data_IF_093170059281
#
_entry.id   IF_093170059281
#
_cell.length_a   1.000
_cell.length_b   1.000
_cell.length_c   1.000
_cell.angle_alpha   90.00
_cell.angle_beta   90.00
_cell.angle_gamma   90.00
#
_symmetry.space_group_name_H-M   'P 1'
#
loop_
_entity.id
_entity.type
_entity.pdbx_description
1 polymer ?
#
# COMPACT_ATOMS: atom_id res chain seq x y z
N UNK A 1 3.01 15.41 18.01
CA UNK A 1 3.82 14.40 17.18
C UNK A 1 4.87 13.56 17.82
N UNK A 2 6.08 14.41 18.03
CA UNK A 2 7.27 13.56 18.52
C UNK A 2 6.89 12.39 19.31
N UNK A 3 5.61 12.50 20.62
CA UNK A 3 5.71 11.46 22.09
C UNK A 3 5.42 10.52 21.14
N UNK A 4 4.22 10.50 20.61
CA UNK A 4 3.56 9.50 19.73
C UNK A 4 4.32 8.36 18.70
N UNK A 5 4.97 9.12 17.83
CA UNK A 5 6.11 8.33 17.19
C UNK A 5 7.41 7.67 17.89
N UNK A 6 7.59 8.03 19.03
CA UNK A 6 8.88 7.84 20.04
C UNK A 6 8.24 6.43 20.75
N UNK A 7 6.66 6.36 21.38
CA UNK A 7 6.18 5.19 22.05
C UNK A 7 5.90 4.59 20.89
N UNK A 8 5.59 4.74 19.34
CA UNK A 8 5.66 3.67 18.67
C UNK A 8 6.80 2.69 17.85
N UNK A 9 7.86 3.68 18.10
CA UNK A 9 8.95 2.95 17.74
C UNK A 9 9.66 2.20 18.98
N UNK A 10 9.18 2.24 20.21
CA UNK A 10 9.33 1.47 21.44
C UNK A 10 8.54 0.04 21.58
N UNK A 11 7.63 0.39 21.08
CA UNK A 11 7.02 -0.67 20.98
C UNK A 11 6.97 -2.19 19.83
N UNK A 12 7.31 -1.28 18.89
CA UNK A 12 8.09 -2.16 17.68
C UNK A 12 9.40 -2.35 18.25
N UNK A 13 10.04 -2.13 19.06
CA UNK A 13 11.69 -2.31 19.08
C UNK A 13 11.32 -3.35 20.49
N UNK A 14 10.18 -3.67 21.32
CA UNK A 14 9.94 -4.73 22.41
C UNK A 14 8.96 -5.30 22.48
N UNK A 15 8.53 -5.92 21.11
CA UNK A 15 6.90 -6.35 20.77
C UNK A 15 6.75 -7.68 22.36
N UNK A 16 7.51 -8.53 22.31
CA UNK A 16 7.55 -9.38 23.67
C UNK A 16 7.60 -8.87 24.71
N UNK A 17 7.99 -7.97 25.05
CA UNK A 17 7.51 -7.41 26.19
C UNK A 17 6.19 -6.40 27.00
N UNK A 18 6.11 -5.85 25.49
CA UNK A 18 4.38 -5.22 25.60
C UNK A 18 3.45 -6.31 25.50
N UNK A 19 3.86 -7.89 24.61
CA UNK A 19 2.59 -8.36 24.57
C UNK A 19 2.26 -9.38 26.27
N UNK A 20 4.00 -9.16 27.01
CA UNK A 20 3.61 -10.18 28.34
C UNK A 20 2.65 -8.70 29.55
N UNK A 21 3.36 -7.47 28.87
CA UNK A 21 2.47 -6.70 29.63
C UNK A 21 0.83 -6.38 29.73
N UNK A 22 0.71 -6.66 28.34
CA UNK A 22 -0.53 -6.79 27.94
C UNK A 22 -1.42 -8.29 28.96
N UNK A 23 -1.02 -9.32 28.37
CA UNK A 23 -1.44 -10.43 29.06
C UNK A 23 -1.44 -10.44 30.08
N UNK A 24 -0.54 -9.90 31.44
CA UNK A 24 -0.37 -9.47 32.65
C UNK A 24 -1.69 -8.77 33.16
N UNK A 25 -1.55 -7.95 32.70
CA UNK A 25 -2.94 -6.82 32.86
C UNK A 25 -4.34 -7.41 32.86
N UNK A 26 -4.24 -7.85 31.62
CA UNK A 26 -5.31 -8.67 31.12
C UNK A 26 -5.78 -9.49 31.95
N UNK A 27 -4.88 -10.71 32.66
CA UNK A 27 -5.28 -11.29 33.71
C UNK A 27 -5.70 -11.14 34.76
N UNK A 28 -5.13 -9.86 35.06
CA UNK A 28 -5.26 -8.94 36.81
C UNK A 28 -6.23 -8.68 36.62
N UNK A 29 -6.75 -7.38 35.46
CA UNK A 29 -8.07 -7.21 35.31
C UNK A 29 -9.32 -8.16 35.22
N UNK A 30 -9.23 -9.59 34.39
CA UNK A 30 -9.62 -10.23 34.37
C UNK A 30 -10.61 -10.87 35.56
N UNK A 31 -9.28 -10.99 36.75
CA UNK A 31 -9.67 -11.76 37.79
C UNK A 31 -10.19 -10.67 38.87
N UNK A 32 -9.64 -9.50 38.82
CA UNK A 32 -10.34 -8.45 39.60
C UNK A 32 -12.29 -8.12 39.24
N UNK A 33 -12.28 -8.13 37.99
CA UNK A 33 -13.80 -8.35 37.53
C UNK A 33 -14.41 -8.85 37.46
N UNK A 34 -13.81 -10.50 37.48
CA UNK A 34 -14.14 -11.81 38.36
C UNK A 34 -14.82 -11.80 39.85
N UNK A 35 -14.03 -11.42 40.72
CA UNK A 35 -13.82 -11.44 41.69
C UNK A 35 -14.97 -10.23 42.27
N UNK A 36 -15.04 -9.33 41.40
CA UNK A 36 -16.04 -7.80 41.58
C UNK A 36 -17.29 -8.72 41.78
N UNK A 37 -17.82 -9.31 40.58
CA UNK A 37 -18.51 -10.10 40.47
C UNK A 37 -19.24 -11.52 41.17
N UNK A 38 -18.09 -12.31 41.65
CA UNK A 38 -18.71 -13.45 42.59
C UNK A 38 -18.94 -12.74 44.12
N UNK A 39 -18.62 -10.97 44.82
CA UNK A 39 -18.43 -10.35 45.82
C UNK A 39 -19.74 -9.79 45.57
N UNK A 40 -20.41 -9.93 44.35
CA UNK A 40 -21.99 -8.82 44.53
C UNK A 40 -21.83 -7.27 44.69
N UNK A 41 -20.37 -6.99 44.50
CA UNK A 41 -20.01 -5.35 44.95
C UNK A 41 -19.99 -4.80 43.37
N UNK A 42 -21.35 -4.89 43.03
CA UNK A 42 -22.31 -4.01 41.92
C UNK A 42 -21.37 -2.63 41.47
N UNK A 43 -21.06 -1.68 42.19
CA UNK A 43 -20.41 -0.60 41.83
C UNK A 43 -19.41 -0.62 41.64
N UNK A 44 -18.25 -1.48 42.52
CA UNK A 44 -17.01 -1.56 41.65
C UNK A 44 -16.73 -2.63 40.52
N UNK A 45 -18.05 -3.61 39.99
CA UNK A 45 -17.96 -4.18 39.44
C UNK A 45 -18.09 -3.16 37.84
N UNK A 46 -19.20 -2.13 37.99
CA UNK A 46 -19.65 -1.22 37.32
C UNK A 46 -18.72 0.00 36.65
N UNK A 47 -17.58 0.41 38.00
CA UNK A 47 -16.56 1.07 37.71
C UNK A 47 -15.53 0.54 36.77
N UNK A 48 -15.03 -0.86 36.87
CA UNK A 48 -14.53 -1.44 36.33
C UNK A 48 -14.29 -1.77 34.78
N UNK A 49 -15.76 -1.96 34.45
CA UNK A 49 -16.47 -2.26 33.61
C UNK A 49 -16.36 -0.71 32.59
N UNK A 50 -16.66 0.02 33.44
CA UNK A 50 -16.04 1.98 32.33
C UNK A 50 -15.18 2.12 32.57
N UNK A 51 -13.91 1.89 32.94
CA UNK A 51 -12.76 1.95 32.99
C UNK A 51 -11.60 0.89 31.64
N UNK A 52 -12.20 -0.33 31.67
CA UNK A 52 -12.03 -1.05 30.47
C UNK A 52 -12.71 -0.33 29.24
N UNK A 53 -14.33 -0.34 29.21
CA UNK A 53 -15.29 0.43 28.16
C UNK A 53 -14.60 1.52 27.37
N UNK A 54 -13.90 2.53 28.23
CA UNK A 54 -13.23 3.81 28.10
C UNK A 54 -11.95 3.38 27.12
N UNK A 55 -10.90 2.77 27.39
CA UNK A 55 -9.61 2.23 27.30
C UNK A 55 -10.32 1.65 25.79
N UNK A 56 -11.25 0.79 25.58
CA UNK A 56 -10.70 -0.15 23.62
C UNK A 56 -11.77 1.14 23.22
N UNK A 57 -12.58 2.25 23.79
CA UNK A 57 -13.31 3.24 22.88
C UNK A 57 -12.28 4.41 22.56
N UNK A 58 -11.19 4.43 22.85
CA UNK A 58 -9.85 4.97 22.73
C UNK A 58 -9.34 4.43 21.37
N UNK A 59 -8.95 3.18 21.76
CA UNK A 59 -8.66 2.74 20.83
C UNK A 59 -9.36 2.30 19.13
N UNK A 60 -10.81 1.92 19.26
CA UNK A 60 -11.74 2.36 18.27
C UNK A 60 -11.62 3.76 18.16
N UNK A 61 -11.38 4.69 18.75
CA UNK A 61 -11.38 6.04 18.18
C UNK A 61 -9.88 6.13 17.32
N UNK A 62 -9.46 6.51 17.98
CA UNK A 62 -8.01 5.82 17.12
C UNK A 62 -7.90 5.21 15.56
N UNK A 63 -8.61 4.12 15.68
CA UNK A 63 -8.50 4.06 14.70
C UNK A 63 -10.01 4.02 13.65
N UNK A 64 -11.10 4.18 14.37
CA UNK A 64 -12.10 4.48 13.55
C UNK A 64 -11.38 6.46 12.92
N UNK A 65 -11.00 7.39 13.14
CA UNK A 65 -9.98 8.47 12.90
C UNK A 65 -8.77 8.62 12.62
N UNK A 66 -8.15 6.97 11.99
CA UNK A 66 -7.17 7.22 11.13
C UNK A 66 -7.62 7.27 9.65
N UNK A 67 -8.10 8.36 9.51
CA UNK A 67 -7.69 8.76 7.67
C UNK A 67 -6.43 8.51 7.36
N UNK A 68 -6.11 7.56 6.21
CA UNK A 68 -5.08 7.98 5.30
C UNK A 68 -5.11 9.08 4.59
N UNK A 69 -4.51 10.47 5.09
CA UNK A 69 -4.38 11.68 3.98
C UNK A 69 -4.60 11.31 2.58
N UNK A 70 -5.39 10.38 1.77
CA UNK A 70 -6.15 11.12 0.37
C UNK A 70 -6.64 12.30 0.18
N UNK A 71 -6.23 13.05 -0.70
CA UNK A 71 -6.67 14.23 -0.97
C UNK A 71 -7.87 14.16 -1.60
N UNK A 72 -9.05 14.60 -1.27
CA UNK A 72 -10.31 14.84 -2.18
C UNK A 72 -10.70 15.67 -2.66
N UNK A 73 -11.01 15.18 -3.65
CA UNK A 73 -12.42 16.46 -4.63
C UNK A 73 -12.85 15.56 -6.10
N UNK A 74 -13.46 15.14 -6.33
CA UNK A 74 -15.12 16.08 -6.57
C UNK A 74 -15.99 14.32 -6.37
N UNK A 75 -17.34 13.88 -5.89
CA UNK A 75 -18.12 14.47 -5.61
C UNK A 75 -19.43 13.79 -6.35
N UNK A 76 -20.27 12.96 -5.23
CA UNK A 76 -21.60 12.76 -5.63
C UNK A 76 -22.21 11.99 -6.98
N UNK A 77 -23.61 10.92 -6.58
CA UNK A 77 -24.50 10.29 -5.87
C UNK A 77 -24.05 9.17 -6.56
N UNK A 78 -24.99 7.78 -5.61
CA UNK A 78 -26.27 6.97 -5.15
C UNK A 78 -26.12 5.72 -4.60
N UNK A 79 -26.77 6.03 -3.34
CA UNK A 79 -27.46 5.05 -2.63
C UNK A 79 -27.90 3.69 -3.18
N UNK A 80 -27.39 2.30 -2.89
CA UNK A 80 -27.65 0.91 -2.40
C UNK A 80 -29.16 0.35 -3.49
N UNK A 81 -29.18 -1.01 -3.69
CA UNK A 81 -29.45 -1.67 -2.36
C UNK A 81 -28.48 -3.23 -2.28
N UNK A 82 -28.57 -3.58 -1.17
CA UNK A 82 -27.92 -4.66 -1.03
C UNK A 82 -28.16 -5.83 -1.65
N UNK A 83 -27.54 -6.92 -1.96
CA UNK A 83 -27.38 -8.79 -1.82
C UNK A 83 -26.24 -9.00 -1.33
N UNK A 84 -25.94 -9.56 0.00
CA UNK A 84 -25.53 -10.57 0.51
C UNK A 84 -25.30 -11.99 -0.03
N UNK A 85 -24.03 -12.03 -0.48
CA UNK A 85 -24.24 -13.29 -0.82
C UNK A 85 -22.52 -13.72 -0.24
N UNK A 86 -22.43 -13.92 0.80
CA UNK A 86 -21.58 -15.15 1.48
C UNK A 86 -21.45 -16.21 0.66
N UNK A 87 -20.26 -16.46 0.31
CA UNK A 87 -19.89 -17.84 -0.28
C UNK A 87 -18.20 -18.21 -0.55
N UNK A 88 -18.09 -18.54 0.98
CA UNK A 88 -16.72 -19.37 1.54
C UNK A 88 -16.00 -19.51 -0.11
N UNK A 89 -14.88 -19.08 -0.35
CA UNK A 89 -13.54 -19.54 -0.57
C UNK A 89 -12.69 -19.55 0.28
N UNK A 90 -12.14 -20.92 0.27
CA UNK A 90 -10.86 -21.42 1.02
C UNK A 90 -9.91 -20.67 0.10
N UNK A 91 -9.58 -19.31 1.14
CA UNK A 91 -8.66 -18.87 0.76
C UNK A 91 -6.98 -19.12 0.74
N UNK A 92 -6.08 -19.69 -0.34
CA UNK A 92 -5.21 -19.58 -0.03
C UNK A 92 -4.42 -18.47 0.34
N UNK A 93 -3.40 -17.97 1.60
CA UNK A 93 -3.52 -16.99 1.93
C UNK A 93 -2.50 -16.35 1.18
N UNK A 94 -2.83 -15.33 0.04
CA UNK A 94 -2.32 -14.53 -0.86
C UNK A 94 -2.66 -14.64 -2.43
N UNK A 95 -3.58 -15.29 -2.40
CA UNK A 95 -4.72 -14.97 -3.96
C UNK A 95 -5.56 -13.49 -4.07
N UNK A 96 -4.97 -12.74 -4.60
CA UNK A 96 -5.77 -11.73 -5.13
C UNK A 96 -7.05 -11.92 -5.59
N UNK A 97 -7.55 -11.20 -6.09
CA UNK A 97 -9.25 -10.93 -6.49
C UNK A 97 -8.76 -10.38 -7.69
N UNK A 98 -9.60 -10.48 -8.96
CA UNK A 98 -9.62 -9.58 -10.39
C UNK A 98 -9.68 -8.44 -10.08
N UNK A 99 -10.78 -8.01 -9.09
CA UNK A 99 -11.03 -6.74 -8.75
C UNK A 99 -9.99 -6.10 -8.41
N UNK A 100 -8.96 -6.80 -7.50
CA UNK A 100 -7.43 -5.89 -7.21
C UNK A 100 -6.46 -5.97 -8.50
N UNK A 101 -6.82 -6.75 -9.32
CA UNK A 101 -6.03 -6.55 -10.87
C UNK A 101 -6.64 -5.75 -11.50
N UNK A 102 -8.19 -5.29 -11.45
CA UNK A 102 -8.50 -4.35 -11.97
C UNK A 102 -8.03 -2.67 -12.18
N UNK A 103 -7.93 -2.75 -10.41
CA UNK A 103 -7.78 -1.23 -9.67
C UNK A 103 -6.10 -1.28 -10.48
N UNK A 104 -5.63 -2.13 -10.64
CA UNK A 104 -4.46 -1.47 -11.55
C UNK A 104 -4.20 -1.59 -13.55
N UNK A 105 -3.63 -0.21 -13.20
CA UNK A 105 -3.98 0.40 -14.79
C UNK A 105 -2.69 0.10 -15.22
N UNK A 106 -2.76 -1.18 -15.94
CA UNK A 106 -1.35 -1.64 -16.93
C UNK A 106 -1.92 -0.79 -18.40
N UNK A 107 -0.78 -0.30 -18.56
CA UNK A 107 -1.02 0.47 -20.23
C UNK A 107 0.39 -0.31 -21.00
N UNK A 108 0.44 -0.03 -22.43
CA UNK A 108 1.49 -0.44 -22.69
C UNK A 108 2.23 0.79 -23.63
N UNK A 109 3.43 1.43 -23.46
CA UNK A 109 3.68 2.63 -23.77
C UNK A 109 4.77 2.99 -24.45
N UNK A 110 5.53 3.80 -25.61
CA UNK A 110 6.33 4.14 -26.31
C UNK A 110 7.64 4.67 -25.65
N UNK A 111 8.54 4.35 -25.79
CA UNK A 111 10.08 4.67 -24.74
C UNK A 111 10.25 6.05 -26.09
N UNK A 112 9.71 7.26 -25.69
CA UNK A 112 10.61 8.74 -26.70
C UNK A 112 11.78 9.11 -26.86
N UNK A 113 12.21 9.25 -25.52
CA UNK A 113 13.88 9.54 -24.39
C UNK A 113 14.11 8.80 -23.75
N UNK A 114 15.26 8.72 -23.78
CA UNK A 114 16.16 7.99 -22.47
C UNK A 114 16.99 8.65 -22.06
N UNK A 115 17.70 8.92 -20.73
CA UNK A 115 18.24 9.72 -20.42
C UNK A 115 19.22 9.37 -18.48
N UNK A 116 20.22 9.03 -18.97
CA UNK A 116 20.90 8.55 -17.34
C UNK A 116 20.97 9.45 -16.43
N UNK A 117 20.55 9.12 -15.11
CA UNK A 117 20.29 9.91 -13.87
C UNK A 117 21.74 10.78 -13.55
N UNK A 118 21.92 11.69 -13.62
CA UNK A 118 23.09 11.92 -13.37
C UNK A 118 23.80 11.80 -12.03
N UNK A 119 22.78 11.70 -10.94
CA UNK A 119 23.35 11.24 -9.53
C UNK A 119 23.77 9.19 -9.44
N UNK A 120 22.90 8.64 -10.48
CA UNK A 120 23.27 7.34 -10.22
C UNK A 120 23.22 6.22 -11.87
N UNK A 121 24.31 5.51 -11.82
CA UNK A 121 24.92 4.78 -12.80
C UNK A 121 23.55 3.53 -13.10
N UNK A 122 22.39 3.74 -11.98
CA UNK A 122 21.38 2.22 -12.55
C UNK A 122 20.20 2.52 -12.57
N UNK A 123 20.01 4.45 -12.96
CA UNK A 123 18.68 5.02 -13.03
C UNK A 123 19.04 5.73 -14.45
N UNK A 124 17.81 5.26 -15.36
CA UNK A 124 17.34 6.25 -16.02
C UNK A 124 15.96 6.55 -16.27
N UNK A 125 16.29 8.10 -16.72
CA UNK A 125 14.66 8.52 -16.89
C UNK A 125 14.37 8.36 -18.20
N UNK A 126 13.26 7.99 -18.17
CA UNK A 126 12.74 7.31 -19.80
C UNK A 126 11.12 8.31 -19.74
N UNK A 127 11.35 9.43 -21.36
CA UNK A 127 10.07 9.82 -21.51
C UNK A 127 9.19 8.57 -22.44
N UNK A 128 8.44 8.81 -21.62
CA UNK A 128 6.94 7.67 -22.32
C UNK A 128 5.78 8.55 -22.86
N UNK A 129 5.30 8.08 -24.12
CA UNK A 129 4.21 8.33 -24.88
C UNK A 129 3.31 7.13 -24.42
N UNK A 130 1.59 7.40 -23.89
CA UNK A 130 1.30 6.82 -23.51
C UNK A 130 -0.69 7.03 -23.91
N UNK A 131 -0.95 6.56 -25.30
CA UNK A 131 -1.83 7.59 -26.20
C UNK A 131 -1.60 8.61 -26.40
N UNK A 132 -2.29 9.64 -25.77
CA UNK A 132 -2.05 10.93 -26.35
C UNK A 132 -1.29 11.45 -24.61
N UNK A 133 -0.78 11.16 -23.64
CA UNK A 133 -0.26 11.32 -22.90
C UNK A 133 1.38 11.22 -23.15
N UNK A 134 1.99 12.35 -22.26
CA UNK A 134 3.76 11.99 -22.00
C UNK A 134 3.57 11.99 -20.65
N UNK A 135 4.69 11.35 -20.41
CA UNK A 135 4.87 10.70 -18.98
C UNK A 135 6.11 10.83 -18.73
N UNK A 136 6.92 10.65 -17.54
CA UNK A 136 8.14 10.64 -16.93
C UNK A 136 8.27 9.26 -16.33
N UNK A 137 8.55 8.38 -16.23
CA UNK A 137 9.31 7.45 -15.67
C UNK A 137 10.47 7.45 -14.87
N UNK A 138 11.11 6.59 -13.74
CA UNK A 138 12.71 6.78 -13.42
C UNK A 138 12.41 5.14 -13.23
N UNK A 139 13.49 4.51 -13.69
CA UNK A 139 13.62 3.10 -13.74
C UNK A 139 15.17 2.50 -13.69
N UNK A 140 15.32 1.69 -12.69
CA UNK A 140 16.42 0.84 -12.40
C UNK A 140 17.14 0.27 -12.94
N UNK A 141 17.12 0.32 -14.28
CA UNK A 141 17.50 -0.66 -15.17
C UNK A 141 18.92 -0.34 -16.27
N UNK A 142 19.42 0.46 -15.67
CA UNK A 142 20.37 1.21 -16.01
C UNK A 142 22.14 0.76 -16.03
N UNK A 143 22.08 -0.40 -15.12
CA UNK A 143 22.82 -1.68 -15.39
C UNK A 143 23.07 -2.68 -16.83
N UNK A 144 21.55 -2.93 -17.27
CA UNK A 144 21.43 -4.08 -18.24
C UNK A 144 21.28 -3.28 -19.31
N UNK A 145 20.39 -2.25 -19.86
CA UNK A 145 20.27 -1.39 -20.93
C UNK A 145 20.64 -0.02 -20.62
N UNK A 146 21.31 0.07 -22.01
CA UNK A 146 21.95 1.83 -22.71
C UNK A 146 20.75 2.46 -22.56
N UNK A 147 20.76 3.39 -22.56
CA UNK A 147 19.66 4.94 -23.16
C UNK A 147 19.36 4.44 -24.72
N UNK A 148 20.26 4.71 -25.13
CA UNK A 148 20.36 4.46 -26.80
C UNK A 148 19.06 3.06 -27.54
N UNK A 149 19.21 2.11 -26.12
CA UNK A 149 18.64 0.76 -27.03
C UNK A 149 17.15 0.97 -26.48
N UNK A 150 16.94 1.89 -25.61
CA UNK A 150 15.59 2.09 -25.06
C UNK A 150 14.59 2.76 -26.14
N UNK A 151 14.91 3.93 -27.04
CA UNK A 151 14.85 4.65 -27.93
C UNK A 151 13.65 4.10 -28.32
N UNK A 152 12.28 3.93 -28.55
CA UNK A 152 11.34 3.33 -29.33
C UNK A 152 10.91 2.04 -29.27
N UNK A 153 11.51 1.23 -28.08
CA UNK A 153 11.26 0.08 -27.85
C UNK A 153 9.28 0.45 -27.05
N UNK A 154 8.33 -0.69 -26.86
CA UNK A 154 7.23 -0.56 -26.46
C UNK A 154 7.69 -1.36 -25.34
N UNK A 155 6.74 -0.89 -23.74
CA UNK A 155 7.28 -1.19 -23.03
C UNK A 155 5.66 -1.76 -22.41
N UNK A 156 5.69 -2.41 -21.24
CA UNK A 156 4.75 -2.41 -20.45
C UNK A 156 4.74 -1.50 -18.99
N UNK A 157 3.78 -0.63 -18.37
CA UNK A 157 4.11 0.31 -17.49
C UNK A 157 3.19 0.17 -16.57
N UNK A 158 2.77 0.38 -15.25
CA UNK A 158 1.94 0.59 -14.67
C UNK A 158 1.77 2.48 -14.42
N UNK A 159 0.43 2.81 -14.87
CA UNK A 159 -0.04 3.89 -15.31
C UNK A 159 -0.91 4.67 -13.81
N UNK A 160 -1.34 3.51 -13.08
CA UNK A 160 -2.18 4.60 -11.69
C UNK A 160 -1.31 4.48 -10.82
N UNK A 161 0.14 4.64 -10.67
CA UNK A 161 0.52 4.58 -9.34
C UNK A 161 1.28 6.19 -8.84
N UNK A 162 1.31 6.09 -7.74
CA UNK A 162 1.33 7.54 -7.31
C UNK A 162 2.94 7.98 -7.31
N UNK A 163 3.04 8.78 -7.44
CA UNK A 163 4.41 9.93 -8.08
C UNK A 163 5.43 9.35 -7.00
N UNK A 164 6.69 9.09 -7.34
CA UNK A 164 7.74 8.73 -6.49
C UNK A 164 9.27 9.73 -6.90
N UNK A 165 9.52 10.16 -6.17
CA UNK A 165 10.73 10.84 -6.33
C UNK A 165 12.01 10.36 -6.45
N UNK A 166 12.76 9.43 -7.37
CA UNK A 166 14.16 8.81 -7.18
C UNK A 166 15.37 10.11 -7.07
N UNK A 167 16.24 10.25 -6.32
CA UNK A 167 17.08 10.73 -6.91
C UNK A 167 16.91 12.41 -7.01
N UNK A 168 15.94 13.13 -6.70
CA UNK A 168 15.42 14.00 -7.05
C UNK A 168 14.79 14.32 -8.37
N UNK A 169 14.39 13.35 -8.99
CA UNK A 169 13.51 12.97 -10.02
C UNK A 169 12.13 12.51 -10.07
N UNK A 170 11.14 12.91 -10.52
CA UNK A 170 9.78 12.20 -10.17
C UNK A 170 9.39 11.28 -11.27
N UNK A 171 8.78 10.50 -10.49
CA UNK A 171 8.39 8.81 -11.67
C UNK A 171 7.00 8.83 -11.07
N UNK A 172 6.33 8.81 -12.68
CA UNK A 172 4.85 8.75 -12.54
C UNK A 172 4.05 7.62 -12.99
N UNK A 173 5.05 6.37 -12.66
CA UNK A 173 4.83 5.10 -12.93
C UNK A 173 5.96 4.31 -12.43
N UNK A 174 5.83 2.75 -13.19
CA UNK A 174 6.72 1.70 -12.92
C UNK A 174 6.73 1.13 -14.39
N UNK A 175 7.86 0.30 -14.81
CA UNK A 175 7.69 -0.44 -15.92
C UNK A 175 7.62 -1.45 -15.11
N UNK A 176 7.75 -2.89 -15.78
CA UNK A 176 7.35 -4.04 -15.56
C UNK A 176 8.59 -4.60 -16.09
N UNK A 177 9.30 -5.58 -15.50
CA UNK A 177 10.25 -6.62 -16.17
C UNK A 177 10.33 -7.54 -15.43
N UNK A 178 10.75 -8.76 -16.01
CA UNK A 178 11.11 -10.06 -15.93
C UNK A 178 12.28 -10.16 -14.92
N UNK A 179 12.58 -11.07 -13.70
CA UNK A 179 13.97 -11.48 -13.07
C UNK A 179 14.32 -10.45 -11.87
N UNK A 180 15.51 -10.69 -11.45
CA UNK A 180 15.84 -9.66 -10.40
C UNK A 180 16.94 -8.16 -10.51
N UNK A 181 17.19 -7.57 -9.73
CA UNK A 181 17.60 -6.48 -9.88
C UNK A 181 18.95 -6.42 -10.43
N UNK A 182 19.96 -7.74 -10.87
CA UNK A 182 21.12 -7.62 -11.98
C UNK A 182 20.63 -7.68 -13.42
N UNK A 183 19.74 -8.80 -13.60
CA UNK A 183 19.22 -8.83 -14.95
C UNK A 183 17.70 -8.59 -15.34
N UNK A 184 17.14 -7.42 -15.23
CA UNK A 184 15.87 -7.12 -15.57
C UNK A 184 15.40 -7.60 -16.91
N UNK A 185 14.60 -7.96 -17.41
CA UNK A 185 14.11 -8.29 -18.63
C UNK A 185 12.72 -7.06 -19.36
N UNK A 186 12.81 -6.29 -19.87
CA UNK A 186 11.61 -5.66 -20.03
C UNK A 186 10.48 -6.58 -20.51
N UNK A 187 9.46 -6.76 -20.19
CA UNK A 187 8.13 -7.01 -20.84
C UNK A 187 7.50 -5.95 -22.01
N UNK A 188 7.82 -6.66 -22.81
CA UNK A 188 7.09 -6.03 -24.26
C UNK A 188 6.15 -7.08 -24.49
N UNK A 189 5.42 -5.91 -25.85
CA UNK A 189 4.04 -6.84 -26.46
C UNK A 189 4.17 -7.88 -27.57
N UNK A 190 4.24 -8.94 -27.79
CA UNK A 190 4.71 -9.94 -28.62
C UNK A 190 4.55 -9.57 -30.33
N UNK A 191 3.37 -8.36 -30.32
CA UNK A 191 3.27 -7.65 -31.73
C UNK A 191 2.95 -6.06 -31.36
N UNK A 192 3.30 -5.56 -32.15
CA UNK A 192 3.28 -3.90 -32.15
C UNK A 192 1.86 -3.43 -31.77
N UNK A 193 1.45 -2.73 -31.10
CA UNK A 193 0.46 -1.99 -30.99
C UNK A 193 0.61 -0.81 -30.47
N UNK A 194 -0.54 0.07 -30.78
CA UNK A 194 -0.34 1.33 -30.13
C UNK A 194 -0.67 1.44 -29.28
N UNK A 195 0.20 3.27 -28.74
CA UNK A 195 0.92 3.17 -27.60
C UNK A 195 -0.85 3.88 -26.72
N UNK A 196 -0.51 3.76 -25.34
CA UNK A 196 -1.54 3.51 -24.47
C UNK A 196 -3.06 2.96 -23.91
N UNK A 197 -2.40 1.63 -25.30
CA UNK A 197 -3.48 -0.02 -24.98
C UNK A 197 -3.45 -0.30 -23.55
N UNK A 198 -4.65 -0.62 -23.12
CA UNK A 198 -5.08 -1.09 -22.04
C UNK A 198 -4.75 -2.70 -21.90
N UNK A 199 -3.51 -3.66 -20.95
CA UNK A 199 -3.53 -4.85 -20.98
C UNK A 199 -4.45 -5.20 -19.77
N UNK A 200 -4.60 -6.23 -19.97
CA UNK A 200 -6.18 -7.25 -19.19
C UNK A 200 -5.54 -8.57 -19.39
#
# INVERSE_FOLDING_TARGET
MEIQYLLFIFILNHPVEFLLLFIWTFTIKGAALLRAFERKERVWFVVLLLINTLGILDVYYLYAKRQPKVATKHEKLVEAPAVTKEEHTTTNEGEITYDDFAKVELKVAKIMEAERVEKSEKLIKLQLEVGDEKRQIVAGIGKAYGPEELVGKEIIIVANLAPRALMGVESHGMLLAAGGAENPVLLTPEKDIESGAKVK
#
